data_IF_719834575882
#
_entry.id   IF_719834575882
#
_cell.length_a   1.000
_cell.length_b   1.000
_cell.length_c   1.000
_cell.angle_alpha   90.00
_cell.angle_beta   90.00
_cell.angle_gamma   90.00
#
_symmetry.space_group_name_H-M   'P 1'
#
loop_
_entity.id
_entity.type
_entity.pdbx_description
1 polymer ?
#
# COMPACT_ATOMS: atom_id res chain seq x y z
N UNK A 1 -16.38 8.19 -5.89
CA UNK A 1 -17.51 6.66 -4.90
C UNK A 1 -15.83 6.82 -4.33
N UNK A 2 -15.97 6.60 -2.78
CA UNK A 2 -14.74 5.77 -2.34
C UNK A 2 -14.53 4.60 -2.36
N UNK A 3 -13.60 4.13 -1.44
CA UNK A 3 -13.17 2.50 -1.66
C UNK A 3 -14.68 1.65 -0.35
N UNK A 4 -14.69 2.33 0.08
CA UNK A 4 -15.64 1.34 1.48
C UNK A 4 -16.88 1.17 0.86
N UNK A 5 -17.49 2.33 -0.11
CA UNK A 5 -18.77 2.37 -0.42
C UNK A 5 -18.71 1.37 -1.75
N UNK A 6 -17.80 1.21 -2.51
CA UNK A 6 -17.56 0.39 -3.55
C UNK A 6 -17.50 -1.49 -2.90
N UNK A 7 -17.01 -1.62 -1.61
CA UNK A 7 -16.77 -2.53 -0.63
C UNK A 7 -18.28 -2.81 -0.28
N UNK A 8 -19.05 -2.05 0.25
CA UNK A 8 -20.13 -2.07 0.71
C UNK A 8 -21.30 -2.32 -0.08
N UNK A 9 -21.05 -1.69 -1.72
CA UNK A 9 -21.95 -2.24 -2.95
C UNK A 9 -21.63 -3.92 -3.14
N UNK A 10 -20.33 -3.73 -3.31
CA UNK A 10 -20.04 -5.38 -3.62
C UNK A 10 -20.58 -6.22 -2.63
N UNK A 11 -20.48 -5.83 -1.24
CA UNK A 11 -21.22 -6.91 0.00
C UNK A 11 -22.97 -6.93 -0.11
N UNK A 12 -23.01 -6.29 -0.61
CA UNK A 12 -24.58 -5.73 -0.66
C UNK A 12 -25.16 -6.23 -2.25
N UNK A 13 -24.59 -6.59 -2.78
CA UNK A 13 -24.83 -7.16 -3.67
C UNK A 13 -24.29 -8.61 -4.47
N UNK A 14 -23.54 -9.08 -2.93
CA UNK A 14 -22.84 -10.21 -3.27
C UNK A 14 -22.10 -11.00 -4.46
N UNK A 15 -21.51 -9.62 -4.83
CA UNK A 15 -20.42 -9.46 -5.94
C UNK A 15 -19.36 -9.11 -5.50
N UNK A 16 -18.08 -10.59 -5.88
CA UNK A 16 -16.83 -10.12 -5.87
C UNK A 16 -15.79 -9.32 -6.64
N UNK A 17 -15.36 -8.04 -6.22
CA UNK A 17 -14.48 -7.46 -6.77
C UNK A 17 -13.19 -7.50 -6.77
N UNK A 18 -12.62 -7.16 -7.76
CA UNK A 18 -11.27 -6.87 -8.19
C UNK A 18 -10.16 -5.44 -8.33
N UNK A 19 -9.36 -5.29 -7.18
CA UNK A 19 -8.54 -4.25 -7.43
C UNK A 19 -7.11 -4.76 -7.83
N UNK A 20 -6.64 -3.87 -8.38
CA UNK A 20 -5.18 -3.94 -9.02
C UNK A 20 -4.11 -2.95 -8.34
N UNK A 21 -3.01 -3.52 -7.64
CA UNK A 21 -2.07 -2.85 -7.76
C UNK A 21 -0.69 -2.64 -8.31
N UNK A 22 -0.41 -1.15 -8.96
CA UNK A 22 0.43 -0.87 -10.16
C UNK A 22 2.01 -0.25 -9.23
N UNK A 23 2.85 -0.65 -9.67
CA UNK A 23 4.32 -0.01 -9.20
C UNK A 23 4.76 0.97 -10.71
N UNK A 24 5.18 2.72 -9.89
CA UNK A 24 5.09 3.40 -10.63
C UNK A 24 6.29 3.23 -11.64
N UNK A 25 6.66 3.38 -13.11
CA UNK A 25 7.91 3.07 -13.57
C UNK A 25 8.94 3.74 -13.40
N UNK A 26 10.27 3.45 -13.98
CA UNK A 26 11.07 4.24 -13.48
C UNK A 26 11.00 5.76 -14.26
N UNK A 27 12.21 6.57 -13.54
CA UNK A 27 12.48 7.83 -14.27
C UNK A 27 12.89 7.82 -15.69
N UNK A 28 12.34 8.69 -16.62
CA UNK A 28 12.84 8.46 -18.17
C UNK A 28 11.31 7.41 -18.74
N UNK A 29 10.85 6.47 -18.02
CA UNK A 29 9.34 5.93 -18.97
C UNK A 29 8.67 7.37 -18.81
N UNK A 30 7.62 7.14 -20.21
CA UNK A 30 6.97 7.90 -20.01
C UNK A 30 5.39 7.44 -19.69
N UNK A 31 4.21 8.39 -19.80
CA UNK A 31 3.23 8.20 -19.26
C UNK A 31 2.03 6.47 -20.15
N UNK A 32 3.06 7.02 -21.42
CA UNK A 32 2.75 5.71 -21.95
C UNK A 32 2.71 4.38 -21.93
N UNK A 33 3.54 4.34 -20.90
CA UNK A 33 3.75 2.20 -20.34
C UNK A 33 3.23 2.32 -18.94
N UNK A 34 2.41 3.14 -18.23
CA UNK A 34 1.23 3.17 -17.02
C UNK A 34 0.01 2.94 -18.27
N UNK A 35 -0.44 3.66 -18.77
CA UNK A 35 -1.50 3.25 -19.67
C UNK A 35 -1.38 1.96 -20.77
N UNK A 36 -0.03 1.47 -20.93
CA UNK A 36 -0.04 0.22 -21.68
C UNK A 36 -0.44 -0.97 -20.55
N UNK A 37 0.05 -0.58 -19.44
CA UNK A 37 -0.22 -1.56 -18.23
C UNK A 37 -1.61 -1.72 -17.94
N UNK A 38 -2.19 -0.21 -17.69
CA UNK A 38 -4.02 -0.56 -16.58
C UNK A 38 -4.53 -0.45 -17.96
N UNK A 39 -4.11 -0.68 -19.22
CA UNK A 39 -5.68 -0.63 -20.21
C UNK A 39 -5.93 -1.55 -19.88
N UNK A 40 -5.49 -3.16 -20.21
CA UNK A 40 -6.37 -3.91 -20.47
C UNK A 40 -7.03 -4.73 -18.94
N UNK A 41 -6.22 -4.02 -18.01
CA UNK A 41 -6.65 -4.17 -16.80
C UNK A 41 -8.21 -4.10 -16.62
N UNK A 42 -9.18 -3.08 -17.52
CA UNK A 42 -9.94 -2.06 -16.98
C UNK A 42 -11.18 -2.65 -17.91
N UNK A 43 -10.38 -3.89 -18.76
CA UNK A 43 -11.65 -4.66 -19.54
C UNK A 43 -11.87 -5.38 -18.17
N UNK A 44 -11.75 -5.68 -16.99
CA UNK A 44 -11.82 -6.31 -16.11
C UNK A 44 -12.75 -6.17 -15.21
N UNK A 45 -13.52 -4.99 -15.45
CA UNK A 45 -14.21 -3.88 -14.33
C UNK A 45 -13.45 -3.72 -12.92
N UNK A 46 -12.00 -3.25 -12.87
CA UNK A 46 -11.69 -3.08 -11.58
C UNK A 46 -12.49 -2.22 -10.21
N UNK A 47 -12.37 -2.48 -8.87
CA UNK A 47 -13.32 -1.76 -7.94
C UNK A 47 -12.40 -0.78 -8.06
N UNK A 48 -10.77 -0.52 -7.96
CA UNK A 48 -9.84 0.50 -7.94
C UNK A 48 -8.54 -0.13 -8.11
N UNK A 49 -7.62 0.87 -8.49
CA UNK A 49 -6.05 0.72 -8.70
C UNK A 49 -5.23 1.73 -7.39
N UNK A 50 -4.55 0.80 -6.76
CA UNK A 50 -3.80 1.64 -6.19
C UNK A 50 -2.10 1.38 -7.13
N UNK A 51 -1.67 2.70 -6.18
CA UNK A 51 -0.47 3.51 -6.95
C UNK A 51 0.54 3.34 -5.72
N UNK A 52 1.95 2.29 -5.75
CA UNK A 52 2.45 2.08 -4.78
C UNK A 52 3.37 3.27 -4.79
N UNK A 53 3.69 3.78 -3.72
CA UNK A 53 5.21 4.70 -3.50
C UNK A 53 6.25 3.89 -2.94
N UNK A 54 7.28 5.07 -3.60
CA UNK A 54 8.90 4.26 -3.04
C UNK A 54 9.22 5.47 -2.58
N UNK A 55 10.04 5.20 -1.82
CA UNK A 55 10.50 6.05 -1.31
C UNK A 55 12.69 6.68 -2.14
N UNK A 56 12.16 7.93 -1.80
CA UNK A 56 13.44 8.66 -2.95
C UNK A 56 14.61 7.61 -2.52
N UNK A 57 15.80 7.71 -3.31
CA UNK A 57 16.87 7.39 -3.31
C UNK A 57 17.84 8.24 -2.79
N UNK A 58 19.37 8.06 -2.28
CA UNK A 58 20.49 8.42 -1.59
C UNK A 58 21.12 8.16 -2.87
N UNK A 59 22.04 9.25 -3.74
CA UNK A 59 23.08 9.34 -4.01
C UNK A 59 24.26 9.88 -3.71
N UNK A 60 25.31 9.06 -3.16
CA UNK A 60 26.59 9.94 -3.01
C UNK A 60 27.61 9.91 -4.08
N UNK A 61 27.87 11.61 -4.19
CA UNK A 61 28.77 11.64 -5.20
C UNK A 61 30.50 12.54 -4.62
N UNK A 62 31.51 11.78 -4.76
CA UNK A 62 32.85 11.80 -3.75
C UNK A 62 33.40 13.01 -5.04
N UNK A 63 34.05 14.36 -3.95
CA UNK A 63 34.54 15.39 -4.87
C UNK A 63 35.68 16.11 -5.13
N UNK A 64 36.74 16.42 -5.26
CA UNK A 64 37.71 16.18 -5.58
C UNK A 64 38.42 16.60 -4.48
N UNK A 65 37.80 17.41 -3.70
CA UNK A 65 38.57 17.63 -1.85
C UNK A 65 38.66 15.81 -1.27
N UNK A 66 37.76 14.96 -2.04
CA UNK A 66 37.79 14.25 -0.91
C UNK A 66 36.30 13.82 -0.11
N UNK A 67 35.46 14.86 -0.13
CA UNK A 67 34.28 15.21 0.85
C UNK A 67 33.06 13.97 -0.40
N UNK A 68 32.08 13.85 0.61
CA UNK A 68 31.10 13.21 -0.06
C UNK A 68 29.82 13.69 -0.13
N UNK A 69 29.23 14.12 -0.97
CA UNK A 69 28.10 14.94 -1.21
C UNK A 69 27.07 13.86 -1.19
N UNK A 70 25.76 14.05 -0.82
CA UNK A 70 24.18 13.38 -0.71
C UNK A 70 23.61 13.89 -1.12
N UNK A 71 23.07 13.33 -2.70
CA UNK A 71 21.67 13.64 -3.00
C UNK A 71 20.50 13.06 -3.27
N UNK A 72 19.64 13.68 -2.68
CA UNK A 72 18.30 12.38 -2.69
C UNK A 72 17.75 12.69 -4.36
N UNK A 73 17.65 11.80 -4.57
CA UNK A 73 17.04 11.04 -5.57
C UNK A 73 15.90 10.33 -6.43
N UNK A 74 14.74 11.25 -6.76
CA UNK A 74 13.60 10.77 -7.25
C UNK A 74 14.20 9.71 -8.20
N UNK A 75 13.31 7.97 -8.38
CA UNK A 75 13.89 7.18 -9.19
C UNK A 75 12.35 7.09 -9.94
N UNK A 76 11.48 7.34 -9.04
CA UNK A 76 10.25 7.49 -9.80
C UNK A 76 9.58 8.85 -9.72
N UNK A 77 7.87 8.36 -10.55
CA UNK A 77 7.32 9.71 -10.64
C UNK A 77 6.14 9.61 -8.82
N UNK A 78 5.92 10.55 -8.38
CA UNK A 78 5.23 10.52 -7.45
C UNK A 78 3.24 9.79 -7.53
N UNK A 79 3.01 9.46 -6.56
CA UNK A 79 1.67 8.59 -6.91
C UNK A 79 0.69 9.32 -7.09
N UNK A 80 0.41 10.66 -6.78
CA UNK A 80 -0.87 11.43 -6.92
C UNK A 80 -0.68 11.87 -8.45
N UNK A 81 0.22 12.42 -9.18
CA UNK A 81 0.33 12.97 -10.18
C UNK A 81 -0.40 11.28 -11.38
N UNK A 82 0.13 9.95 -10.97
CA UNK A 82 -0.10 8.95 -11.58
C UNK A 82 -1.63 8.57 -11.22
N UNK A 83 -2.18 8.81 -10.33
CA UNK A 83 -3.50 8.52 -9.90
C UNK A 83 -4.22 9.38 -10.53
N UNK A 84 -3.69 11.05 -10.67
CA UNK A 84 -5.11 12.02 -10.81
C UNK A 84 -4.78 11.28 -12.85
N UNK A 85 -3.92 11.00 -13.33
CA UNK A 85 -3.86 10.98 -14.71
C UNK A 85 -4.54 9.43 -15.48
N UNK A 86 -4.73 8.38 -14.35
CA UNK A 86 -5.08 7.17 -14.47
C UNK A 86 -6.77 7.68 -14.16
N UNK A 87 -7.46 7.87 -12.80
CA UNK A 87 -8.53 8.72 -12.82
C UNK A 87 -9.14 9.25 -13.56
N UNK A 88 -8.46 10.33 -14.27
CA UNK A 88 -9.44 11.34 -15.48
C UNK A 88 -9.28 10.43 -16.84
N UNK A 89 -8.13 9.68 -17.05
CA UNK A 89 -8.24 8.91 -17.91
C UNK A 89 -9.33 7.84 -18.54
N UNK A 90 -9.36 6.87 -17.29
CA UNK A 90 -10.91 5.93 -17.49
C UNK A 90 -11.81 5.95 -16.08
N UNK A 91 -12.00 6.63 -15.78
CA UNK A 91 -12.73 7.24 -14.45
C UNK A 91 -12.78 6.13 -13.84
N UNK A 92 -12.07 5.55 -13.31
CA UNK A 92 -11.50 4.29 -12.32
C UNK A 92 -11.05 4.75 -10.89
N UNK A 93 -11.88 4.43 -9.73
CA UNK A 93 -10.98 4.80 -8.36
C UNK A 93 -9.71 4.68 -8.61
N UNK A 94 -8.47 5.51 -7.53
CA UNK A 94 -7.61 5.34 -7.53
C UNK A 94 -7.06 5.19 -6.16
N UNK A 95 -6.46 4.56 -5.55
CA UNK A 95 -5.86 4.52 -4.66
C UNK A 95 -4.32 5.29 -4.00
N UNK A 96 -3.82 6.32 -3.86
CA UNK A 96 -2.18 6.56 -4.26
C UNK A 96 -1.88 5.81 -2.76
N UNK A 97 -0.78 5.23 -2.48
CA UNK A 97 -0.49 4.64 -1.35
C UNK A 97 0.55 6.40 -0.81
N UNK A 98 0.63 6.61 0.80
CA UNK A 98 1.01 7.76 1.27
C UNK A 98 1.67 7.28 2.28
N UNK A 99 3.03 7.30 2.18
CA UNK A 99 4.20 6.68 3.59
C UNK A 99 4.51 8.28 4.39
N UNK A 100 4.94 7.80 5.80
CA UNK A 100 5.27 8.59 6.74
C UNK A 100 7.40 8.98 6.05
N UNK A 101 7.86 7.85 5.73
CA UNK A 101 9.37 7.71 5.36
C UNK A 101 9.56 8.79 4.61
N UNK A 102 10.50 9.56 4.84
CA UNK A 102 11.38 10.44 4.38
C UNK A 102 10.46 12.16 4.32
N UNK A 103 9.20 12.05 4.68
CA UNK A 103 8.60 13.32 4.76
C UNK A 103 7.95 13.80 5.91
N UNK A 104 8.29 14.90 5.94
CA UNK A 104 7.78 15.60 7.06
C UNK A 104 6.48 15.65 7.12
N UNK A 105 5.84 16.25 8.09
CA UNK A 105 4.07 16.46 8.64
C UNK A 105 3.48 17.44 7.30
N UNK A 106 4.40 18.33 6.96
CA UNK A 106 4.10 19.68 6.30
C UNK A 106 4.00 19.07 4.97
N UNK A 107 4.76 18.19 4.81
CA UNK A 107 4.75 17.34 2.99
C UNK A 107 3.79 16.41 2.61
N UNK A 108 3.74 16.07 3.95
CA UNK A 108 2.22 15.07 4.05
C UNK A 108 0.65 15.97 3.45
N UNK A 109 0.83 17.11 4.69
CA UNK A 109 -0.13 18.06 4.37
C UNK A 109 -0.11 18.60 3.12
N UNK A 110 0.96 19.22 2.64
CA UNK A 110 0.88 19.51 1.39
C UNK A 110 0.25 18.54 -0.03
N UNK A 111 0.78 17.37 -0.48
CA UNK A 111 -0.05 16.08 -0.69
C UNK A 111 -1.14 16.04 -0.47
N UNK A 112 -1.89 15.77 0.52
CA UNK A 112 -3.21 15.56 0.59
C UNK A 112 -3.77 16.76 -0.05
N UNK A 113 -3.51 18.18 0.61
CA UNK A 113 -4.43 19.27 -0.33
C UNK A 113 -4.33 19.06 -1.83
N UNK A 114 -2.93 18.58 -2.61
CA UNK A 114 -2.92 18.34 -4.10
C UNK A 114 -3.99 17.44 -4.29
N UNK A 115 -3.95 16.37 -3.62
CA UNK A 115 -4.82 14.75 -3.70
C UNK A 115 -6.68 15.45 -3.41
N UNK A 116 -7.00 16.20 -2.52
CA UNK A 116 -8.49 16.66 -1.82
C UNK A 116 -8.59 17.57 -3.58
N UNK A 117 -7.76 18.54 -4.08
CA UNK A 117 -7.90 19.46 -5.12
C UNK A 117 -8.37 18.18 -6.51
N UNK A 118 -7.37 17.57 -6.65
CA UNK A 118 -7.66 16.85 -7.97
C UNK A 118 -8.36 15.60 -8.10
N UNK A 119 -9.10 15.68 -6.28
CA UNK A 119 -10.53 14.68 -6.31
C UNK A 119 -9.61 13.16 -6.08
N UNK A 120 -9.06 13.20 -5.48
CA UNK A 120 -8.28 11.76 -5.33
C UNK A 120 -8.70 11.48 -3.27
N UNK A 121 -9.89 11.13 -3.56
CA UNK A 121 -10.26 10.70 -1.88
C UNK A 121 -10.08 9.56 -1.52
N UNK A 122 -9.33 8.67 -2.28
CA UNK A 122 -8.71 7.46 -1.05
C UNK A 122 -7.14 7.64 -1.06
N UNK A 123 -6.77 7.01 -0.21
CA UNK A 123 -5.34 6.65 -0.14
C UNK A 123 -4.92 5.04 1.40
N UNK A 124 -3.95 5.06 0.98
CA UNK A 124 -3.69 4.44 1.60
C UNK A 124 -2.05 4.19 2.77
N UNK A 125 -2.72 4.66 3.49
CA UNK A 125 -1.60 5.06 4.57
C UNK A 125 -0.56 4.10 5.58
N UNK A 126 0.75 4.40 5.05
CA UNK A 126 1.34 3.34 5.20
C UNK A 126 2.70 3.74 6.22
N UNK A 127 3.30 3.44 7.02
CA UNK A 127 4.96 3.80 6.99
C UNK A 127 5.52 3.79 6.17
N UNK A 128 5.64 3.24 5.56
CA UNK A 128 7.00 3.07 4.59
C UNK A 128 7.86 1.96 5.43
N UNK A 129 8.99 1.57 4.22
CA UNK A 129 9.77 0.49 4.53
C UNK A 129 11.50 1.50 4.84
N UNK A 130 12.17 0.93 5.43
CA UNK A 130 13.34 1.38 6.13
C UNK A 130 14.03 1.65 4.31
N UNK A 131 14.75 3.02 4.53
CA UNK A 131 16.16 2.95 3.30
C UNK A 131 16.75 1.83 3.05
N UNK A 132 17.82 1.94 1.68
CA UNK A 132 18.65 1.22 1.45
C UNK A 132 19.60 1.06 2.83
N UNK A 133 20.04 2.74 3.04
CA UNK A 133 21.14 2.53 3.64
C UNK A 133 21.14 3.27 5.22
N UNK A 134 19.54 2.76 5.70
CA UNK A 134 19.11 2.31 7.41
C UNK A 134 19.31 1.38 7.88
N UNK A 135 19.63 0.91 8.91
CA UNK A 135 19.54 -0.03 9.32
C UNK A 135 18.27 -0.82 10.08
N UNK A 136 17.38 0.11 10.34
CA UNK A 136 16.15 0.42 11.01
C UNK A 136 15.35 1.72 10.23
N UNK A 137 14.42 1.34 10.17
CA UNK A 137 13.01 2.67 9.72
C UNK A 137 13.65 3.90 11.09
N UNK A 138 13.75 5.01 10.00
CA UNK A 138 14.79 6.69 10.39
C UNK A 138 12.81 7.27 10.01
N UNK A 139 11.94 8.04 10.83
CA UNK A 139 11.58 9.24 10.25
C UNK A 139 11.86 10.29 10.20
N UNK A 140 11.12 10.81 9.41
CA UNK A 140 12.11 12.90 9.65
C UNK A 140 12.22 13.43 10.61
N UNK A 141 12.53 14.44 10.98
CA UNK A 141 12.91 15.03 12.44
C UNK A 141 11.13 15.58 12.43
N UNK A 142 10.88 16.34 11.06
CA UNK A 142 9.39 16.47 11.85
C UNK A 142 8.03 15.95 10.89
N UNK A 143 8.34 14.56 10.86
CA UNK A 143 7.61 13.72 10.08
C UNK A 143 6.85 12.40 11.02
N UNK A 144 6.19 11.28 11.16
CA UNK A 144 6.13 9.98 11.49
C UNK A 144 6.57 9.61 11.70
N UNK A 145 6.55 8.86 13.05
CA UNK A 145 7.41 7.56 13.08
C UNK A 145 6.59 6.61 13.03
N UNK A 146 4.30 6.20 12.86
CA UNK A 146 4.50 5.30 12.91
C UNK A 146 3.14 5.39 11.81
N UNK A 147 1.99 4.89 11.57
CA UNK A 147 1.24 4.87 10.66
C UNK A 147 0.38 5.07 10.95
N UNK A 148 0.00 5.51 12.04
CA UNK A 148 -1.14 5.41 13.09
C UNK A 148 -0.96 6.90 13.37
N UNK A 149 0.08 7.60 12.85
CA UNK A 149 0.05 9.21 13.49
C UNK A 149 -0.54 9.74 12.21
N UNK A 150 0.06 9.15 10.64
CA UNK A 150 0.06 9.54 9.87
C UNK A 150 -2.18 9.30 9.42
N UNK A 151 -2.55 8.23 10.16
CA UNK A 151 -4.34 8.24 10.23
C UNK A 151 -4.41 9.26 10.41
N UNK A 152 -4.26 9.37 11.51
CA UNK A 152 -4.70 10.53 12.74
C UNK A 152 -4.83 11.71 11.81
N UNK A 153 -3.33 12.27 11.25
CA UNK A 153 -3.41 13.82 10.50
C UNK A 153 -4.41 13.68 9.23
N UNK A 154 -4.15 12.74 8.56
CA UNK A 154 -5.66 12.49 7.75
C UNK A 154 -7.02 12.81 7.64
N UNK A 155 -7.06 11.88 8.89
CA UNK A 155 -8.36 12.05 9.91
C UNK A 155 -8.54 13.98 10.83
N UNK A 156 -7.78 14.15 10.96
CA UNK A 156 -7.67 15.57 10.95
C UNK A 156 -8.03 16.30 10.17
N UNK A 157 -7.36 16.29 8.70
CA UNK A 157 -7.68 17.41 7.82
C UNK A 157 -9.14 17.05 6.87
N UNK A 158 -9.90 15.40 7.50
CA UNK A 158 -11.27 15.20 7.06
C UNK A 158 -12.14 16.26 8.07
N UNK A 159 -11.84 16.37 9.05
CA UNK A 159 -12.23 17.70 10.22
C UNK A 159 -12.01 18.93 10.30
N UNK A 160 -11.62 19.09 8.95
CA UNK A 160 -11.02 21.06 8.92
C UNK A 160 -9.88 20.86 9.75
N UNK A 161 -9.08 20.18 10.22
CA UNK A 161 -8.00 20.35 11.28
C UNK A 161 -6.57 20.68 10.89
N UNK A 162 -5.67 21.71 11.02
CA UNK A 162 -4.34 21.54 9.87
C UNK A 162 -3.91 21.19 10.65
N UNK A 163 -2.14 21.06 10.48
CA UNK A 163 -0.87 21.56 11.24
C UNK A 163 -0.72 23.37 11.77
N UNK A 164 -1.11 23.80 11.12
CA UNK A 164 -1.40 25.14 11.83
C UNK A 164 -2.32 25.87 11.93
N UNK A 165 -3.17 25.26 12.20
CA UNK A 165 -4.46 25.46 13.21
C UNK A 165 -5.75 24.94 12.48
N UNK A 166 -7.18 25.19 13.14
CA UNK A 166 -8.34 25.01 12.48
C UNK A 166 -8.83 26.37 11.25
N UNK A 167 -9.44 25.91 10.41
CA UNK A 167 -9.66 27.21 9.17
C UNK A 167 -11.16 27.38 9.07
N UNK A 168 -11.66 28.17 9.78
CA UNK A 168 -12.88 28.83 10.39
C UNK A 168 -13.20 28.65 8.64
N UNK A 169 -14.53 27.81 8.42
CA UNK A 169 -15.85 27.72 7.05
C UNK A 169 -15.05 27.08 5.73
N UNK A 170 -13.82 26.37 6.44
CA UNK A 170 -12.83 25.30 5.72
C UNK A 170 -14.46 24.41 4.56
N UNK A 171 -13.70 23.98 3.78
CA UNK A 171 -14.25 22.93 2.81
C UNK A 171 -12.92 21.53 3.51
N UNK A 172 -13.88 20.58 4.10
CA UNK A 172 -13.56 19.54 4.72
C UNK A 172 -13.24 18.31 3.48
N UNK A 173 -11.75 18.05 3.64
CA UNK A 173 -11.39 16.98 2.94
C UNK A 173 -12.25 15.69 2.88
N UNK A 174 -12.43 14.52 2.39
CA UNK A 174 -13.25 13.30 2.41
C UNK A 174 -12.35 12.01 1.99
N UNK A 175 -11.31 12.02 2.65
CA UNK A 175 -10.35 10.78 2.52
C UNK A 175 -11.17 9.21 3.43
N UNK A 176 -10.71 8.52 2.08
CA UNK A 176 -11.24 7.33 2.79
C UNK A 176 -10.29 6.21 2.94
N UNK A 177 -9.66 6.22 4.21
CA UNK A 177 -8.50 5.62 4.85
C UNK A 177 -8.22 4.59 4.67
N UNK A 178 -7.14 3.56 3.62
CA UNK A 178 -6.80 2.30 3.83
C UNK A 178 -5.51 2.18 4.95
N UNK A 179 -5.35 1.14 5.37
CA UNK A 179 -3.96 0.88 6.06
C UNK A 179 -3.88 -0.59 5.99
N UNK A 180 -2.26 -0.93 6.16
CA UNK A 180 -1.93 -2.46 5.49
C UNK A 180 -2.26 -3.32 7.43
N UNK A 181 -2.35 -4.61 6.89
CA UNK A 181 -2.61 -5.78 7.83
C UNK A 181 -1.49 -6.43 7.38
N UNK A 182 -1.43 -7.61 8.44
CA UNK A 182 -0.21 -8.96 8.32
C UNK A 182 -0.62 -10.13 8.95
N UNK A 183 -1.67 -11.14 7.75
CA UNK A 183 -1.95 -12.16 7.60
C UNK A 183 -0.63 -13.22 8.74
N UNK A 184 0.63 -12.91 8.76
CA UNK A 184 1.77 -13.24 9.58
C UNK A 184 2.11 -12.05 10.44
N UNK A 185 2.83 -12.12 11.00
CA UNK A 185 3.30 -11.22 11.93
C UNK A 185 4.38 -10.51 11.56
N UNK A 186 4.28 -9.01 11.38
CA UNK A 186 5.35 -7.92 10.77
C UNK A 186 6.51 -8.07 11.66
N UNK A 187 7.42 -8.15 10.61
CA UNK A 187 9.18 -8.69 11.27
C UNK A 187 9.79 -7.17 12.55
N UNK A 188 9.00 -6.65 12.80
CA UNK A 188 8.84 -5.70 13.64
C UNK A 188 8.00 -6.08 14.68
N UNK A 189 7.16 -6.97 14.73
CA UNK A 189 5.97 -6.95 16.13
C UNK A 189 6.60 -8.07 16.85
N UNK A 190 6.35 -7.81 18.32
CA UNK A 190 6.87 -9.08 18.88
C UNK A 190 5.68 -9.96 18.78
N UNK A 191 4.79 -10.25 18.43
CA UNK A 191 3.72 -11.21 18.29
C UNK A 191 2.73 -10.66 17.49
N UNK A 192 1.74 -12.05 17.19
CA UNK A 192 0.75 -11.63 16.13
C UNK A 192 -0.52 -10.50 17.19
N UNK A 193 -0.69 -10.46 18.42
CA UNK A 193 -1.75 -10.02 19.42
C UNK A 193 -0.89 -8.17 19.58
N UNK A 194 0.17 -8.07 19.37
CA UNK A 194 0.70 -7.16 19.96
C UNK A 194 0.53 -6.30 17.98
N UNK A 195 0.76 -6.84 17.14
CA UNK A 195 0.30 -6.59 15.70
C UNK A 195 -0.82 -6.08 15.25
N UNK A 196 -1.55 -6.92 15.74
CA UNK A 196 -3.33 -6.74 15.91
C UNK A 196 -3.67 -5.41 16.81
N UNK A 197 -3.46 -5.21 17.84
CA UNK A 197 -3.36 -4.22 18.75
C UNK A 197 -2.83 -2.88 18.19
N UNK A 198 -1.70 -2.90 17.41
CA UNK A 198 -1.51 -1.39 16.46
C UNK A 198 -2.38 -1.38 15.61
N UNK A 199 -3.10 -2.55 14.46
CA UNK A 199 -3.55 -2.27 13.71
C UNK A 199 -5.46 -1.93 13.96
N UNK A 200 -5.29 -2.24 15.54
CA UNK A 200 -6.63 -1.65 16.05
C UNK A 200 -6.23 -0.32 16.24
N UNK A 201 -5.27 0.40 16.62
CA UNK A 201 -5.12 1.76 17.04
C UNK A 201 -5.35 2.54 15.72
N UNK A 202 -4.66 2.02 14.67
CA UNK A 202 -4.69 2.28 13.27
C UNK A 202 -6.30 2.58 12.97
N UNK A 203 -7.65 1.29 12.98
CA UNK A 203 -8.43 1.88 12.83
C UNK A 203 -9.29 2.61 14.21
N UNK A 204 -9.28 2.98 15.50
CA UNK A 204 -9.70 3.86 16.11
C UNK A 204 -9.36 4.98 15.95
N UNK A 205 -7.64 5.54 15.05
CA UNK A 205 -7.66 6.67 14.81
C UNK A 205 -8.34 6.98 13.56
N UNK A 206 -9.18 6.22 12.68
CA UNK A 206 -10.21 6.54 11.15
C UNK A 206 -9.95 6.07 10.51
N UNK A 207 -9.03 4.98 10.11
CA UNK A 207 -8.76 3.64 9.21
C UNK A 207 -10.00 3.28 9.10
N UNK A 208 -10.37 3.28 7.74
CA UNK A 208 -11.41 2.46 7.42
C UNK A 208 -12.06 0.79 6.45
N UNK A 209 -10.31 0.83 6.34
CA UNK A 209 -11.00 -0.39 5.31
C UNK A 209 -9.21 -1.14 5.63
N UNK A 210 -8.63 -2.43 5.71
CA UNK A 210 -7.17 -2.90 6.05
C UNK A 210 -7.00 -3.82 4.40
N UNK A 211 -5.81 -3.30 3.59
CA UNK A 211 -5.43 -4.38 3.10
C UNK A 211 -4.20 -5.39 3.40
N UNK A 212 -4.36 -6.30 3.11
CA UNK A 212 -3.21 -6.98 3.82
C UNK A 212 -2.04 -7.25 3.19
N UNK A 213 -0.85 -7.25 4.02
CA UNK A 213 0.15 -8.47 2.88
C UNK A 213 -0.44 -9.45 2.11
N UNK A 214 0.45 -9.57 1.34
CA UNK A 214 0.78 -10.87 0.33
C UNK A 214 0.67 -12.04 1.15
N UNK A 215 -0.29 -13.21 1.06
CA UNK A 215 0.37 -14.39 1.82
C UNK A 215 -0.28 -15.63 0.98
N UNK A 216 0.09 -17.14 1.32
CA UNK A 216 0.61 -17.89 -0.03
C UNK A 216 -0.54 -19.33 1.03
N UNK A 217 -0.70 -18.81 2.37
CA UNK A 217 -1.23 -19.78 2.68
C UNK A 217 -3.04 -18.97 3.35
N UNK A 218 -3.95 -19.93 2.91
CA UNK A 218 -5.25 -19.15 3.51
C UNK A 218 -5.74 -19.34 4.55
N UNK A 219 -5.00 -20.27 5.50
CA UNK A 219 -5.16 -20.55 6.78
C UNK A 219 -5.04 -19.37 7.82
N UNK A 220 -3.64 -18.72 7.14
CA UNK A 220 -3.05 -17.62 7.80
C UNK A 220 -4.14 -16.35 8.16
N UNK A 221 -4.64 -15.77 6.88
CA UNK A 221 -5.58 -15.34 6.86
C UNK A 221 -6.88 -14.97 7.26
N UNK A 222 -7.29 -16.53 7.47
CA UNK A 222 -9.10 -16.60 8.09
C UNK A 222 -8.67 -16.63 9.63
N UNK A 223 -7.09 -17.14 10.43
CA UNK A 223 -6.71 -17.01 11.66
C UNK A 223 -6.59 -15.26 11.93
N UNK A 224 -5.87 -14.69 10.68
CA UNK A 224 -6.14 -13.20 11.21
C UNK A 224 -7.08 -11.80 11.31
N UNK A 225 -8.03 -12.56 10.14
CA UNK A 225 -9.33 -11.89 10.48
C UNK A 225 -10.07 -12.28 11.59
N UNK A 226 -10.33 -13.37 12.32
CA UNK A 226 -11.13 -14.06 13.27
C UNK A 226 -10.41 -13.16 14.32
N UNK A 227 -8.76 -13.26 14.38
CA UNK A 227 -8.72 -12.63 15.53
C UNK A 227 -8.33 -11.11 15.46
N UNK A 228 -8.49 -10.54 14.25
CA UNK A 228 -8.92 -9.21 14.31
C UNK A 228 -10.60 -8.84 14.69
N UNK A 229 -11.29 -9.65 14.14
CA UNK A 229 -13.02 -9.78 14.62
C UNK A 229 -12.78 -9.82 16.72
N UNK A 230 -12.02 -10.51 16.65
CA UNK A 230 -11.87 -10.83 18.22
C UNK A 230 -11.46 -9.52 19.27
N UNK A 231 -10.75 -9.05 18.51
CA UNK A 231 -10.10 -7.72 18.73
C UNK A 231 -11.01 -6.44 18.34
N UNK A 232 -12.06 -6.95 17.87
CA UNK A 232 -13.18 -5.51 17.90
C UNK A 232 -13.11 -4.71 16.25
N UNK A 233 -12.07 -5.09 15.74
CA UNK A 233 -11.93 -4.35 14.22
C UNK A 233 -12.91 -5.46 13.28
N UNK A 234 -13.92 -4.28 12.92
CA UNK A 234 -14.73 -4.65 12.20
C UNK A 234 -15.08 -4.13 10.93
N UNK A 235 -13.95 -3.17 10.21
CA UNK A 235 -13.27 -2.98 9.19
C UNK A 235 -13.33 -3.57 8.19
N UNK A 236 -14.00 -3.84 7.06
CA UNK A 236 -13.52 -4.81 5.85
C UNK A 236 -11.87 -4.43 6.23
N UNK A 237 -11.63 -6.42 5.38
CA UNK A 237 -10.34 -7.04 5.38
C UNK A 237 -10.30 -7.14 4.12
N UNK A 238 -9.26 -6.82 2.95
CA UNK A 238 -9.10 -7.05 2.13
C UNK A 238 -7.90 -8.00 1.99
N UNK A 239 -7.95 -9.48 1.34
CA UNK A 239 -6.70 -9.95 1.42
C UNK A 239 -5.70 -9.64 -0.33
N UNK A 240 -4.73 -9.32 0.44
CA UNK A 240 -3.71 -9.01 -0.57
C UNK A 240 -3.05 -10.12 -1.02
N UNK A 241 -2.70 -10.77 -2.48
CA UNK A 241 -3.09 -11.73 -3.52
C UNK A 241 -1.40 -10.81 -4.37
N UNK A 242 -0.22 -12.59 -4.31
CA UNK A 242 0.78 -12.04 -5.49
C UNK A 242 1.00 -13.52 -6.18
N UNK A 243 0.22 -13.64 -7.26
CA UNK A 243 1.29 -14.88 -8.22
C UNK A 243 2.57 -14.91 -7.90
N UNK A 244 3.16 -16.41 -7.70
CA UNK A 244 4.65 -16.08 -8.05
C UNK A 244 4.39 -16.10 -9.42
N UNK A 245 5.89 -15.57 -10.01
CA UNK A 245 6.40 -15.33 -12.03
C UNK A 245 7.63 -15.41 -12.39
N UNK A 246 8.07 -15.52 -11.27
CA UNK A 246 9.30 -15.87 -11.72
C UNK A 246 9.84 -17.06 -10.61
N UNK A 247 11.32 -17.30 -10.69
CA UNK A 247 11.86 -18.34 -9.59
C UNK A 247 12.64 -17.73 -8.66
N UNK A 248 13.28 -16.50 -8.79
CA UNK A 248 13.99 -15.34 -7.66
C UNK A 248 12.56 -14.87 -6.82
N UNK A 249 11.70 -15.12 -6.63
CA UNK A 249 10.33 -14.81 -6.09
C UNK A 249 10.39 -15.91 -4.49
N UNK A 250 11.17 -17.33 -5.07
CA UNK A 250 11.17 -17.98 -3.51
C UNK A 250 12.07 -17.25 -2.78
N UNK A 251 13.20 -16.13 -3.01
CA UNK A 251 14.36 -16.01 -2.04
C UNK A 251 13.77 -14.75 -1.90
N UNK A 252 13.21 -13.74 -2.84
CA UNK A 252 12.83 -12.12 -2.61
C UNK A 252 11.85 -11.87 -2.20
N UNK A 253 10.65 -12.62 -1.79
CA UNK A 253 9.28 -12.66 -1.01
C UNK A 253 9.68 -12.74 0.62
N UNK A 254 10.00 -13.89 0.68
CA UNK A 254 10.43 -14.01 2.24
C UNK A 254 11.54 -13.48 2.86
N UNK A 255 12.47 -12.91 2.11
CA UNK A 255 13.24 -12.06 2.93
C UNK A 255 13.12 -10.52 2.64
N UNK A 256 12.40 -10.02 1.31
CA UNK A 256 11.72 -8.39 1.86
C UNK A 256 10.57 -8.41 2.41
N UNK A 257 9.51 -9.38 2.71
CA UNK A 257 8.17 -9.28 3.19
C UNK A 257 8.03 -10.10 4.35
N UNK A 258 8.66 -11.13 4.95
CA UNK A 258 8.91 -11.74 5.54
C UNK A 258 7.63 -13.05 5.64
N UNK A 259 7.42 -12.84 4.38
CA UNK A 259 6.28 -13.77 4.13
C UNK A 259 6.52 -15.43 3.67
N UNK A 260 6.08 -16.74 4.25
CA UNK A 260 6.41 -17.62 4.06
C UNK A 260 5.58 -18.46 3.22
N UNK A 261 6.52 -18.99 2.47
CA UNK A 261 5.88 -19.73 1.11
C UNK A 261 5.72 -21.73 1.66
N UNK A 262 4.64 -22.02 1.30
CA UNK A 262 4.00 -23.68 1.82
C UNK A 262 5.39 -24.48 0.88
N UNK A 263 5.67 -25.22 1.62
CA UNK A 263 6.50 -26.57 1.03
C UNK A 263 6.15 -26.67 -0.73
N UNK A 264 4.93 -27.07 -0.59
CA UNK A 264 4.67 -27.60 -1.19
C UNK A 264 4.46 -26.56 -2.84
N UNK A 265 4.40 -25.65 -2.79
CA UNK A 265 4.35 -24.38 -3.38
C UNK A 265 5.77 -24.13 -4.13
N UNK A 266 6.84 -24.20 -2.74
CA UNK A 266 8.28 -24.53 -3.30
C UNK A 266 8.76 -25.74 -4.04
N UNK A 267 8.22 -26.54 -3.27
CA UNK A 267 8.45 -27.86 -4.56
C UNK A 267 8.21 -27.76 -6.16
N UNK A 268 6.85 -27.02 -5.96
CA UNK A 268 6.24 -28.09 -7.17
C UNK A 268 7.17 -26.42 -8.39
N UNK A 269 7.24 -25.44 -8.35
CA UNK A 269 7.90 -24.58 -8.68
C UNK A 269 9.57 -24.90 -9.04
N UNK A 270 10.19 -25.19 -8.20
CA UNK A 270 11.35 -25.68 -8.48
C UNK A 270 11.42 -26.90 -9.63
N UNK A 271 10.32 -27.82 -9.20
CA UNK A 271 9.97 -28.64 -10.26
C UNK A 271 9.64 -27.89 -12.08
N UNK A 272 9.26 -26.86 -11.89
CA UNK A 272 8.87 -26.41 -13.21
C UNK A 272 9.55 -24.76 -13.18
N UNK A 273 10.73 -24.83 -13.23
CA UNK A 273 11.67 -23.41 -13.46
C UNK A 273 10.92 -22.52 -14.65
N UNK A 274 10.78 -22.77 -15.39
CA UNK A 274 10.53 -22.71 -17.14
C UNK A 274 9.05 -21.82 -16.70
N UNK A 275 8.09 -22.75 -16.01
CA UNK A 275 6.54 -22.44 -15.82
C UNK A 275 6.62 -22.23 -14.64
N UNK A 276 7.38 -21.41 -14.11
CA UNK A 276 6.85 -20.62 -12.55
C UNK A 276 5.52 -19.64 -12.48
N UNK A 277 4.99 -18.54 -13.79
CA UNK A 277 4.22 -17.91 -13.69
C UNK A 277 2.97 -18.88 -13.70
N UNK A 278 2.90 -19.90 -14.72
CA UNK A 278 1.54 -20.88 -14.75
C UNK A 278 1.24 -21.63 -13.27
N UNK A 279 2.08 -22.06 -12.69
CA UNK A 279 2.29 -22.55 -11.09
C UNK A 279 1.64 -21.58 -10.68
N UNK A 280 2.28 -20.42 -10.44
CA UNK A 280 1.78 -19.43 -9.26
C UNK A 280 0.47 -18.81 -9.66
N UNK A 281 -0.40 -18.81 -10.49
CA UNK A 281 -1.69 -18.82 -11.48
C UNK A 281 -2.31 -19.84 -10.62
N UNK A 282 -1.71 -20.92 -10.57
CA UNK A 282 -2.85 -22.58 -10.47
C UNK A 282 -2.95 -21.90 -8.87
N UNK A 283 -1.82 -22.11 -8.37
CA UNK A 283 -1.61 -21.60 -6.50
C UNK A 283 -3.08 -21.12 -5.92
N UNK A 284 -2.61 -19.93 -7.19
CA UNK A 284 -3.59 -18.56 -6.44
C UNK A 284 -5.04 -18.47 -7.01
N UNK A 285 -5.79 -19.78 -8.13
CA UNK A 285 -6.75 -19.87 -8.48
C UNK A 285 -7.29 -21.19 -7.50
N UNK A 286 -6.52 -21.89 -6.91
CA UNK A 286 -6.85 -22.71 -5.81
C UNK A 286 -7.51 -22.46 -4.73
N UNK A 287 -6.75 -21.80 -4.42
CA UNK A 287 -7.13 -20.94 -3.43
C UNK A 287 -8.09 -20.20 -3.28
N UNK A 288 -8.29 -19.05 -4.19
CA UNK A 288 -9.80 -18.31 -4.76
C UNK A 288 -10.99 -19.32 -4.05
N UNK A 289 -10.83 -20.53 -4.02
CA UNK A 289 -12.24 -21.53 -4.01
C UNK A 289 -12.27 -22.00 -2.43
N UNK A 290 -11.33 -21.56 -1.45
CA UNK A 290 -11.41 -21.98 -0.38
C UNK A 290 -12.10 -21.14 0.97
#
# INVERSE_FOLDING_TARGET
MNVVEIINEAIASGRTRFAFELLPPLKGDGMQKIFAAVEPLMALDPAYVNITFHREGIKETEREDGSVEWHVVRRRPGTVGISAAIQNRYGVEVVPHLICGGLSKYDIEDTLIDMDFLGLHNVLALRGDKSQNEKRFMPHPQGHAHAVDLVRQIADMNRGKFIDGEVEECHHSKFSIGVAGYPEVHAEARDITSDIARLRDKVDAGAEYVITQMFFDNAKYFDFVRRCREAGITVPIIPGIKPLSTLRHLEILPETFGVKLPEELVREVKAHPDGVREVGTEWEIGRAHV
#
